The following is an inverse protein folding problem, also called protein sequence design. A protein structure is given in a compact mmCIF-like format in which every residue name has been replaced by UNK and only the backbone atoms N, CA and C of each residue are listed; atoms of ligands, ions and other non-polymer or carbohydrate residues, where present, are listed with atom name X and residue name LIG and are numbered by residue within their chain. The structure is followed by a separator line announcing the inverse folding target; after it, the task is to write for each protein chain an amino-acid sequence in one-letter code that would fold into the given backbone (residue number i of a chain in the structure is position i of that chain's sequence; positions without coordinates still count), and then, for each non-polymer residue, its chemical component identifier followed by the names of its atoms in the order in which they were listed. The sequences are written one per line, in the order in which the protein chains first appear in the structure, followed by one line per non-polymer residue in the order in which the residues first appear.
data_IF_785733597535
#
_entry.id   IF_785733597535
#
_cell.length_a   1.000
_cell.length_b   1.000
_cell.length_c   1.000
_cell.angle_alpha   90.00
_cell.angle_beta   90.00
_cell.angle_gamma   90.00
#
_symmetry.space_group_name_H-M   'P 1'
#
loop_
_entity.id
_entity.type
_entity.pdbx_description
1 polymer ?
#
# COMPACT_ATOMS: atom_id res chain seq x y z
N UNK A 1 -10.53 -12.47 13.66
CA UNK A 1 -9.51 -12.97 12.30
C UNK A 1 -8.37 -12.54 12.66
N UNK A 2 -7.04 -13.26 12.84
CA UNK A 2 -5.92 -13.60 13.18
C UNK A 2 -4.52 -12.80 12.31
N UNK A 3 -4.82 -12.42 10.92
CA UNK A 3 -4.71 -12.51 9.92
C UNK A 3 -4.01 -10.47 9.94
N UNK A 4 -3.09 -10.29 9.32
CA UNK A 4 -2.01 -8.69 8.72
C UNK A 4 -3.21 -8.05 8.74
N UNK A 5 -2.80 -6.72 8.62
CA UNK A 5 -3.74 -5.50 8.24
C UNK A 5 -2.96 -4.84 7.32
N UNK A 6 -4.15 -4.66 6.58
CA UNK A 6 -3.25 -3.84 5.19
C UNK A 6 -4.15 -2.64 4.58
N UNK A 7 -2.86 -1.71 4.50
CA UNK A 7 -3.68 -0.46 3.66
C UNK A 7 -3.42 -0.66 2.55
N UNK A 8 -3.92 -0.29 1.18
CA UNK A 8 -4.05 -0.31 0.13
C UNK A 8 -4.46 1.06 -0.20
N UNK A 9 -3.49 2.28 -1.24
CA UNK A 9 -3.55 2.96 -1.84
C UNK A 9 -4.94 2.97 -2.86
N UNK A 10 -5.87 4.35 -3.21
CA UNK A 10 -6.77 3.90 -3.46
C UNK A 10 -6.73 3.99 -5.12
N UNK A 11 -5.39 4.39 -5.70
CA UNK A 11 -5.09 3.95 -7.25
C UNK A 11 -4.58 2.31 -7.78
N UNK A 12 -4.17 1.61 -6.61
CA UNK A 12 -3.80 0.50 -6.63
C UNK A 12 -5.15 -0.82 -6.40
N UNK A 13 -6.00 -0.17 -5.84
CA UNK A 13 -7.33 -0.77 -5.90
C UNK A 13 -7.72 -1.70 -7.21
N UNK A 14 -7.76 -1.40 -8.51
CA UNK A 14 -7.80 -2.38 -9.49
C UNK A 14 -7.17 -3.65 -9.54
N UNK A 15 -5.71 -3.35 -9.48
CA UNK A 15 -4.83 -4.55 -9.41
C UNK A 15 -4.88 -5.95 -7.54
N UNK A 16 -5.38 -4.99 -6.92
CA UNK A 16 -6.33 -6.03 -5.56
C UNK A 16 -7.27 -6.66 -5.83
N UNK A 17 -8.42 -5.89 -7.01
CA UNK A 17 -9.23 -6.39 -7.49
C UNK A 17 -9.31 -7.40 -8.29
N UNK A 18 -8.40 -7.46 -9.51
CA UNK A 18 -7.94 -8.32 -9.92
C UNK A 18 -7.11 -9.66 -9.39
N UNK A 19 -6.34 -9.06 -8.32
CA UNK A 19 -6.04 -10.88 -7.75
C UNK A 19 -7.21 -11.38 -6.78
N UNK A 20 -8.15 -10.34 -6.28
CA UNK A 20 -9.34 -11.20 -5.70
C UNK A 20 -10.17 -11.64 -6.29
N UNK A 21 -10.35 -11.40 -7.73
CA UNK A 21 -11.12 -12.27 -8.68
C UNK A 21 -10.51 -13.61 -9.02
N UNK A 22 -8.70 -13.79 -9.49
CA UNK A 22 -8.32 -14.56 -9.31
C UNK A 22 -7.96 -15.69 -8.40
N UNK A 23 -8.50 -15.46 -6.89
CA UNK A 23 -8.57 -16.07 -5.89
C UNK A 23 -10.13 -16.62 -5.74
N UNK A 24 -10.98 -16.21 -6.20
CA UNK A 24 -12.42 -16.54 -6.42
C UNK A 24 -13.33 -16.06 -5.23
N UNK A 25 -12.64 -14.52 -4.68
CA UNK A 25 -13.26 -13.83 -3.43
C UNK A 25 -14.42 -12.34 -4.60
N UNK A 26 -13.81 -12.38 -5.42
CA UNK A 26 -14.93 -11.42 -6.36
C UNK A 26 -15.27 -12.15 -7.85
N UNK A 27 -16.59 -11.79 -8.08
CA UNK A 27 -17.01 -12.65 -9.12
C UNK A 27 -17.03 -11.52 -10.62
N UNK A 28 -17.38 -12.41 -11.64
CA UNK A 28 -17.29 -11.87 -12.81
C UNK A 28 -18.00 -10.68 -12.86
N UNK A 29 -19.42 -11.05 -12.34
CA UNK A 29 -20.71 -9.64 -12.47
C UNK A 29 -19.76 -8.26 -11.55
N UNK A 30 -19.38 -8.69 -10.54
CA UNK A 30 -18.75 -7.73 -9.66
C UNK A 30 -17.51 -6.96 -10.23
N UNK A 31 -17.03 -7.41 -11.30
CA UNK A 31 -15.61 -7.17 -11.77
C UNK A 31 -15.91 -5.97 -13.34
N UNK A 32 -17.09 -6.49 -13.76
CA UNK A 32 -18.31 -5.92 -14.86
C UNK A 32 -18.51 -4.80 -14.33
N UNK A 33 -18.74 -4.71 -13.28
CA UNK A 33 -19.51 -3.61 -12.65
C UNK A 33 -18.57 -2.42 -11.64
N UNK A 34 -17.07 -2.54 -12.19
CA UNK A 34 -15.93 -1.71 -11.76
C UNK A 34 -16.42 -0.12 -11.60
N UNK A 35 -16.19 0.65 -10.54
CA UNK A 35 -16.96 1.88 -10.07
C UNK A 35 -18.19 2.39 -10.48
N UNK A 36 -19.05 1.41 -10.41
CA UNK A 36 -20.47 1.33 -10.27
C UNK A 36 -21.46 1.09 -9.08
N UNK A 37 -20.67 1.77 -7.73
CA UNK A 37 -21.00 1.61 -6.73
C UNK A 37 -22.17 2.32 -6.53
N UNK A 38 -23.34 3.28 -7.28
CA UNK A 38 -24.56 3.99 -7.03
C UNK A 38 -25.75 2.89 -6.71
N UNK A 39 -25.46 1.59 -7.44
CA UNK A 39 -26.43 0.68 -7.29
C UNK A 39 -26.41 -0.06 -6.52
N UNK A 40 -24.67 -0.19 -5.71
CA UNK A 40 -24.54 -1.28 -5.07
C UNK A 40 -24.23 -2.38 -5.38
N UNK A 41 -24.33 -2.73 -6.73
CA UNK A 41 -23.85 -3.88 -7.45
C UNK A 41 -22.12 -4.03 -8.02
N UNK A 42 -22.09 -3.02 -7.45
CA UNK A 42 -20.11 -3.31 -7.97
C UNK A 42 -19.10 -3.31 -7.04
N UNK A 43 -18.09 -2.92 -7.62
CA UNK A 43 -17.02 -3.21 -7.24
C UNK A 43 -16.25 -1.33 -6.50
N UNK A 44 -16.09 -0.62 -5.71
CA UNK A 44 -16.20 0.52 -5.06
C UNK A 44 -14.75 1.31 -5.92
N UNK A 45 -14.96 2.31 -6.17
CA UNK A 45 -13.79 3.32 -6.87
C UNK A 45 -12.60 3.21 -5.96
N UNK A 46 -13.03 2.84 -4.70
CA UNK A 46 -11.87 3.40 -3.65
C UNK A 46 -11.82 2.25 -2.37
N UNK A 47 -10.33 1.88 -1.73
CA UNK A 47 -10.90 1.16 -0.91
C UNK A 47 -12.45 1.75 0.25
N UNK A 48 -13.13 1.06 0.61
CA UNK A 48 -14.60 1.12 1.39
C UNK A 48 -15.04 0.29 2.02
N UNK A 49 -14.60 0.11 3.67
CA UNK A 49 -15.50 -0.83 4.14
C UNK A 49 -16.93 -0.85 4.44
N UNK A 50 -18.06 0.34 4.36
CA UNK A 50 -18.88 0.40 3.72
C UNK A 50 -19.30 -0.33 3.06
N UNK A 51 -19.17 0.14 1.54
CA UNK A 51 -19.82 -0.90 0.54
C UNK A 51 -19.03 -1.76 0.25
N UNK A 52 -17.75 -2.32 0.61
CA UNK A 52 -17.74 -3.69 0.55
C UNK A 52 -16.66 -4.26 2.34
N UNK A 53 -17.41 -4.30 3.04
CA UNK A 53 -17.32 -4.93 4.65
C UNK A 53 -16.46 -6.27 4.67
N UNK A 54 -16.56 -6.84 3.65
CA UNK A 54 -16.24 -7.87 3.71
C UNK A 54 -14.58 -8.27 2.65
N UNK A 55 -14.36 -7.29 2.54
CA UNK A 55 -13.28 -7.30 1.41
C UNK A 55 -12.35 -6.24 1.75
N UNK A 56 -12.64 -4.94 2.04
CA UNK A 56 -11.61 -3.79 2.71
C UNK A 56 -11.78 -3.73 4.34
N UNK A 57 -10.51 -3.60 4.49
CA UNK A 57 -9.99 -3.38 5.87
C UNK A 57 -10.34 -2.19 6.51
N UNK A 58 -9.51 -0.98 5.75
CA UNK A 58 -9.50 0.46 6.03
C UNK A 58 -10.23 1.23 4.60
N UNK A 59 -10.53 2.18 4.65
CA UNK A 59 -10.84 3.57 3.60
C UNK A 59 -9.60 4.09 3.62
N UNK A 60 -9.61 3.96 2.21
CA UNK A 60 -8.17 4.66 1.50
C UNK A 60 -8.18 5.77 0.05
N UNK A 61 -7.79 6.53 0.60
CA UNK A 61 -7.96 7.87 -1.06
C UNK A 61 -6.28 7.69 -1.16
N UNK A 62 -5.74 8.79 -2.01
CA UNK A 62 -4.68 8.82 -2.31
C UNK A 62 -4.32 10.26 -2.14
N UNK A 63 -4.45 10.91 -1.01
CA UNK A 63 -3.78 12.16 -0.41
C UNK A 63 -2.99 11.68 0.62
N UNK A 64 -2.04 10.97 1.11
CA UNK A 64 -1.58 10.48 2.30
C UNK A 64 -2.01 9.97 3.35
N UNK A 65 -3.19 9.80 3.44
CA UNK A 65 -3.99 9.20 4.81
C UNK A 65 -3.71 7.72 5.28
N UNK A 66 -3.65 7.11 4.04
CA UNK A 66 -3.12 5.71 4.33
C UNK A 66 -2.05 5.50 4.95
N UNK A 67 -0.92 6.04 4.68
CA UNK A 67 0.46 5.75 5.38
C UNK A 67 0.39 6.62 6.67
N UNK A 68 -0.41 7.56 7.18
CA UNK A 68 -0.25 8.24 7.84
C UNK A 68 -1.00 7.44 9.27
N UNK A 69 -2.11 6.87 8.92
CA UNK A 69 -3.17 5.97 9.45
C UNK A 69 -2.36 4.17 9.39
N UNK A 70 -2.11 4.08 8.83
CA UNK A 70 -1.30 3.34 9.33
C UNK A 70 -0.06 3.04 9.95
N UNK A 71 0.70 4.32 10.56
CA UNK A 71 1.48 4.28 11.77
C UNK A 71 0.92 4.52 12.51
N UNK A 72 -0.36 4.92 12.83
CA UNK A 72 -1.08 5.04 14.12
C UNK A 72 -1.79 3.71 14.53
N UNK A 73 -2.02 2.88 13.85
CA UNK A 73 -2.89 1.44 13.65
C UNK A 73 -1.61 0.49 14.08
N UNK A 74 -0.24 0.38 13.61
CA UNK A 74 0.70 0.15 14.26
C UNK A 74 1.20 0.47 15.59
N UNK A 75 1.20 1.71 15.81
CA UNK A 75 1.07 2.17 16.90
C UNK A 75 0.19 1.71 18.25
N UNK A 76 -0.84 1.68 17.92
CA UNK A 76 -2.54 1.28 18.36
C UNK A 76 -2.07 0.32 19.02
N UNK A 77 -1.75 -0.86 18.07
CA UNK A 77 -1.73 -2.36 18.34
C UNK A 77 -0.36 -2.32 20.19
N UNK A 78 0.67 -1.71 19.24
CA UNK A 78 2.06 -1.85 20.46
C UNK A 78 1.46 -1.46 21.78
N UNK A 79 0.52 -0.10 21.70
CA UNK A 79 -0.70 0.11 23.17
C UNK A 79 -0.71 -0.79 23.54
N UNK A 80 -2.31 -1.54 22.83
CA UNK A 80 -2.62 -2.40 22.88
C UNK A 80 -1.97 -3.95 24.02
N UNK A 81 -0.42 -4.37 22.95
CA UNK A 81 0.51 -5.37 23.19
C UNK A 81 0.34 -5.06 25.04
N UNK A 82 1.44 -4.10 24.95
CA UNK A 82 2.12 -3.43 26.24
C UNK A 82 1.13 -2.89 27.42
N UNK A 83 -0.29 -3.14 27.12
CA UNK A 83 -1.36 -2.92 27.84
C UNK A 83 -1.70 -4.51 28.26
N UNK A 84 -1.75 -5.19 27.80
CA UNK A 84 -1.99 -6.79 27.82
C UNK A 84 -3.04 -7.29 27.71
N UNK A 85 -3.54 -6.06 26.82
CA UNK A 85 -5.48 -5.81 26.36
C UNK A 85 -5.74 -6.95 25.47
N UNK A 86 -4.63 -7.20 24.73
CA UNK A 86 -4.39 -8.27 23.49
C UNK A 86 -3.02 -8.89 23.35
N UNK A 87 -3.55 -10.08 23.18
CA UNK A 87 -1.93 -11.02 22.94
C UNK A 87 -0.86 -10.90 21.90
N UNK A 88 0.01 -10.22 22.34
CA UNK A 88 1.28 -10.30 21.00
C UNK A 88 0.91 -11.50 20.31
N UNK A 89 -0.06 -11.04 18.52
CA UNK A 89 0.18 -11.92 17.47
C UNK A 89 1.25 -11.76 16.38
N UNK A 90 2.17 -11.27 16.63
CA UNK A 90 3.00 -10.80 15.67
C UNK A 90 2.60 -10.93 14.10
N UNK A 91 1.42 -9.44 14.14
CA UNK A 91 0.55 -9.18 13.29
C UNK A 91 1.51 -8.08 12.71
N UNK A 92 1.21 -7.88 11.30
CA UNK A 92 2.14 -6.83 10.74
C UNK A 92 0.82 -5.71 10.01
N UNK A 93 1.08 -4.56 9.76
CA UNK A 93 0.23 -3.60 9.54
C UNK A 93 0.83 -3.03 8.05
N UNK A 94 0.67 -3.47 6.76
CA UNK A 94 1.07 -3.26 5.60
C UNK A 94 0.82 -1.79 4.85
N UNK A 95 1.33 -0.91 4.33
CA UNK A 95 1.03 0.14 3.76
C UNK A 95 1.41 -0.14 2.24
N UNK A 96 0.46 -0.19 1.21
CA UNK A 96 0.71 -0.51 -0.43
C UNK A 96 0.68 1.24 -0.77
N UNK A 97 1.87 1.48 -0.98
CA UNK A 97 1.12 3.45 -1.48
C UNK A 97 2.19 3.45 -2.93
N UNK A 98 1.89 4.38 -4.11
CA UNK A 98 2.75 4.78 -4.93
C UNK A 98 3.52 5.96 -4.44
N UNK A 99 4.84 6.18 -5.42
CA UNK A 99 5.56 7.37 -5.27
C UNK A 99 4.75 8.79 -5.33
N UNK A 100 3.93 8.99 -6.13
CA UNK A 100 3.17 10.19 -6.10
C UNK A 100 2.08 10.50 -4.95
N UNK A 101 2.18 9.82 -4.56
CA UNK A 101 1.34 9.89 -2.73
C UNK A 101 2.28 9.90 -2.04
N UNK A 102 3.53 9.89 -2.13
CA UNK A 102 4.49 10.11 -1.05
C UNK A 102 5.07 11.87 -0.93
N UNK A 103 4.62 12.40 -1.96
CA UNK A 103 4.39 13.81 -2.18
C UNK A 103 3.61 14.65 -1.46
N UNK A 104 2.59 13.91 -0.93
CA UNK A 104 1.83 14.43 0.14
C UNK A 104 2.35 14.61 1.72
N UNK A 105 2.32 15.87 1.98
CA UNK A 105 2.78 15.70 3.66
C UNK A 105 2.53 15.22 4.38
N UNK A 106 1.33 14.49 4.59
CA UNK A 106 0.60 13.71 4.98
C UNK A 106 1.70 12.61 5.31
N UNK A 107 1.69 11.59 3.93
CA UNK A 107 2.56 10.63 4.00
C UNK A 107 3.69 10.44 4.68
N UNK A 108 4.16 11.42 4.80
CA UNK A 108 5.71 12.03 5.29
C UNK A 108 5.77 11.85 7.16
N UNK A 109 4.56 12.60 7.18
CA UNK A 109 4.61 13.19 8.66
C UNK A 109 5.00 12.66 9.67
N UNK A 110 4.36 11.26 9.90
CA UNK A 110 4.85 10.48 10.98
C UNK A 110 5.84 9.45 10.96
N UNK A 111 6.56 9.35 9.95
CA UNK A 111 7.36 8.32 9.62
C UNK A 111 8.61 8.49 10.98
N UNK A 112 9.00 9.74 10.97
CA UNK A 112 10.25 10.05 11.88
C UNK A 112 9.59 9.80 13.47
N UNK A 113 7.75 9.99 13.52
CA UNK A 113 7.63 8.74 14.51
C UNK A 113 7.88 7.19 14.93
N UNK A 114 6.90 6.83 13.83
CA UNK A 114 7.58 5.53 13.81
C UNK A 114 8.89 4.98 14.05
N UNK A 115 9.50 5.39 13.55
CA UNK A 115 11.07 5.10 14.15
C UNK A 115 11.50 5.58 15.25
N UNK A 116 11.42 6.61 15.91
CA UNK A 116 11.46 6.53 17.30
C UNK A 116 10.51 5.72 18.49
N UNK A 117 9.36 5.49 18.16
CA UNK A 117 8.83 4.00 18.63
C UNK A 117 8.83 2.86 18.13
N UNK A 118 10.22 2.38 17.46
CA UNK A 118 10.53 1.25 16.70
C UNK A 118 9.37 -0.23 16.65
N UNK A 119 8.55 0.94 15.73
CA UNK A 119 7.32 0.05 14.80
C UNK A 119 7.72 -0.80 13.74
N UNK A 120 8.08 -2.19 14.53
CA UNK A 120 8.56 -3.28 13.65
C UNK A 120 7.55 -4.23 13.24
N UNK A 121 6.21 -3.63 13.27
CA UNK A 121 4.82 -4.47 13.19
C UNK A 121 4.56 -4.03 12.31
N UNK A 122 5.39 -2.46 11.86
CA UNK A 122 4.34 -1.65 10.34
C UNK A 122 5.74 -2.20 9.04
N UNK A 123 4.83 -2.06 7.76
CA UNK A 123 5.79 -2.47 7.00
C UNK A 123 5.17 -1.73 5.42
N UNK A 124 6.04 -0.59 4.70
CA UNK A 124 5.86 -0.13 4.15
C UNK A 124 5.74 -0.19 2.40
N UNK A 125 5.13 -1.10 1.76
CA UNK A 125 5.58 -0.75 0.22
C UNK A 125 5.16 0.18 -0.71
N UNK A 126 6.48 0.87 -1.46
CA UNK A 126 6.09 2.17 -1.97
C UNK A 126 6.28 1.21 -3.97
N UNK A 127 5.44 1.49 -4.57
CA UNK A 127 5.81 1.13 -6.32
C UNK A 127 6.09 2.26 -6.77
N UNK A 128 7.51 2.36 -6.74
CA UNK A 128 7.67 3.47 -8.12
C UNK A 128 7.24 3.28 -9.53
N UNK A 129 6.42 3.24 -9.59
CA UNK A 129 5.83 3.78 -11.15
C UNK A 129 6.43 5.05 -12.20
N UNK A 130 6.81 5.75 -11.40
CA UNK A 130 7.47 6.98 -11.79
C UNK A 130 6.19 7.14 -12.49
N UNK A 131 5.02 7.67 -12.05
CA UNK A 131 3.43 8.45 -12.63
C UNK A 131 3.24 9.27 -11.37
N UNK A 132 2.95 10.92 -11.76
CA UNK A 132 2.10 11.10 -11.20
C UNK A 132 0.81 11.70 -11.50
N UNK A 133 -0.38 12.42 -11.20
CA UNK A 133 -2.05 12.73 -12.01
C UNK A 133 -1.44 13.68 -12.76
N UNK A 134 -0.79 14.36 -12.61
CA UNK A 134 -0.43 15.39 -13.95
C UNK A 134 1.05 15.20 -15.08
N UNK A 135 1.50 14.10 -14.98
CA UNK A 135 2.46 13.53 -16.09
C UNK A 135 3.56 12.80 -15.56
N UNK A 136 4.60 12.72 -15.62
CA UNK A 136 5.52 11.59 -15.37
C UNK A 136 6.24 12.63 -14.38
N UNK A 137 6.89 11.53 -13.27
CA UNK A 137 7.73 12.26 -12.91
C UNK A 137 9.15 13.27 -13.16
N UNK A 138 9.37 14.07 -13.02
CA UNK A 138 10.70 14.63 -13.22
C UNK A 138 12.09 14.04 -12.57
N UNK A 139 12.89 13.62 -13.39
CA UNK A 139 13.66 13.15 -12.93
C UNK A 139 14.24 11.74 -12.29
N UNK A 140 13.43 10.93 -12.98
CA UNK A 140 13.09 9.44 -12.56
C UNK A 140 13.66 8.44 -11.83
N UNK A 141 15.36 8.68 -11.74
CA UNK A 141 15.86 8.07 -10.91
C UNK A 141 15.93 8.86 -9.68
N UNK A 142 15.56 9.93 -9.46
CA UNK A 142 15.97 11.01 -8.05
C UNK A 142 14.93 11.24 -6.83
N UNK A 143 14.03 10.65 -7.67
CA UNK A 143 12.67 10.13 -6.20
C UNK A 143 12.63 9.21 -5.76
N UNK A 144 13.33 7.98 -6.35
CA UNK A 144 13.41 6.64 -5.48
C UNK A 144 14.53 7.30 -4.40
N UNK A 145 15.71 8.21 -5.25
CA UNK A 145 17.04 8.44 -4.19
C UNK A 145 16.52 9.18 -2.99
N UNK A 146 15.58 10.11 -3.43
CA UNK A 146 15.43 10.98 -2.34
C UNK A 146 14.40 10.32 -1.27
N UNK A 147 13.03 9.44 -1.57
CA UNK A 147 12.66 8.73 -0.88
C UNK A 147 13.25 7.50 0.38
N UNK A 148 14.13 7.10 -0.51
CA UNK A 148 15.31 6.13 0.30
C UNK A 148 16.32 7.30 1.12
N UNK A 149 16.30 8.10 0.82
CA UNK A 149 17.49 9.02 1.28
C UNK A 149 16.07 9.81 2.91
N UNK A 150 15.10 9.91 2.71
CA UNK A 150 14.38 10.61 3.61
C UNK A 150 14.16 9.27 4.68
N UNK A 151 13.40 8.30 4.36
CA UNK A 151 13.22 7.28 5.04
C UNK A 151 14.35 6.54 5.86
N UNK A 152 15.69 6.02 5.45
CA UNK A 152 17.01 6.20 5.70
C UNK A 152 17.39 7.12 6.68
N UNK A 153 17.04 8.15 6.42
CA UNK A 153 17.26 9.76 7.43
C UNK A 153 16.38 9.79 8.85
N UNK A 154 15.22 9.14 8.42
CA UNK A 154 14.50 9.36 9.60
C UNK A 154 14.53 7.66 10.59
N UNK A 155 15.35 6.56 10.01
CA UNK A 155 15.76 5.58 11.16
C UNK A 155 15.07 4.21 10.45
N UNK A 156 14.45 3.95 9.31
CA UNK A 156 13.59 3.13 9.04
C UNK A 156 14.67 2.14 7.84
N UNK A 157 14.82 1.06 8.14
CA UNK A 157 15.17 -0.38 7.42
C UNK A 157 14.71 -0.38 5.83
N UNK A 158 15.77 -0.07 4.87
CA UNK A 158 14.75 0.19 3.56
C UNK A 158 15.09 -0.47 2.61
N UNK A 159 14.41 -1.41 1.79
CA UNK A 159 15.38 -2.15 0.55
C UNK A 159 14.11 -1.93 -0.37
N UNK A 160 15.50 -1.84 -1.45
CA UNK A 160 15.91 -1.73 -2.90
C UNK A 160 15.14 -2.67 -3.73
N UNK A 161 13.80 -2.36 -4.14
CA UNK A 161 13.85 -3.75 -4.90
C UNK A 161 13.52 -3.84 -6.54
N UNK A 162 14.58 -3.90 -7.54
CA UNK A 162 14.43 -3.43 -9.07
C UNK A 162 13.45 -4.47 -9.93
N UNK A 163 13.70 -5.48 -9.78
CA UNK A 163 12.88 -6.72 -10.12
C UNK A 163 13.49 -7.99 -9.48
N UNK A 164 12.59 -9.44 -9.97
CA UNK A 164 13.09 -10.66 -9.68
C UNK A 164 14.08 -10.88 -10.25
N UNK A 165 14.62 -12.42 -10.03
CA UNK A 165 15.52 -13.18 -10.99
C UNK A 165 14.97 -13.99 -11.92
N UNK A 166 13.97 -14.16 -11.72
CA UNK A 166 12.79 -15.14 -12.61
C UNK A 166 12.41 -13.77 -14.32
N UNK A 167 12.97 -12.39 -13.90
CA UNK A 167 12.08 -11.72 -15.17
C UNK A 167 13.83 -11.64 -15.79
N UNK A 168 14.53 -12.30 -15.48
CA UNK A 168 16.28 -11.98 -16.74
C UNK A 168 16.01 -13.05 -17.73
N UNK A 169 15.24 -13.93 -17.86
CA UNK A 169 14.96 -15.27 -18.54
C UNK A 169 13.75 -15.11 -19.28
N UNK A 170 12.83 -14.13 -18.86
CA UNK A 170 12.11 -13.78 -19.75
C UNK A 170 12.39 -12.12 -20.67
N UNK A 171 13.43 -11.61 -19.87
CA UNK A 171 13.44 -10.68 -21.41
C UNK A 171 14.63 -11.08 -21.86
N UNK A 172 15.49 -12.20 -21.20
CA UNK A 172 16.46 -12.69 -22.73
C UNK A 172 15.59 -13.14 -23.77
N UNK A 173 14.41 -13.64 -23.64
CA UNK A 173 13.85 -14.19 -25.03
C UNK A 173 13.17 -13.14 -25.18
N UNK A 174 12.73 -11.74 -25.01
CA UNK A 174 12.49 -10.66 -25.80
C UNK A 174 13.46 -10.45 -27.03
N UNK A 175 12.90 -10.87 -28.44
CA UNK A 175 13.40 -10.64 -29.27
C UNK A 175 13.28 -9.35 -30.43
N UNK A 176 11.81 -9.16 -30.06
CA UNK A 176 11.64 -7.99 -30.17
C UNK A 176 11.72 -6.48 -29.61
N UNK A 177 12.25 -6.50 -28.10
CA UNK A 177 12.30 -5.21 -28.03
C UNK A 177 10.95 -4.02 -27.33
N UNK A 178 10.00 -4.66 -27.90
CA UNK A 178 8.53 -3.96 -27.41
C UNK A 178 8.74 -4.17 -25.42
#
# INVERSE_FOLDING_TARGET
HGGDLVFVQGHSAPGIYARGFLTDRISEEQMMNFRQEVDGNGLSSYPHPWLMPDYWQFPTVSMGLGPLMAIYQARFMRYLENREMIKDTNRKVWAFMGDGEMDEPESLGAIGLAAREKLDNLIFVINCNLQRLDGPVRGNSKIIQELEGTFRGAGWNVIKVIWGSYWDPLIARDTSGL
#
